data_IF_489359740055
#
_entry.id   IF_489359740055
#
_cell.length_a   1.000
_cell.length_b   1.000
_cell.length_c   1.000
_cell.angle_alpha   90.00
_cell.angle_beta   90.00
_cell.angle_gamma   90.00
#
_symmetry.space_group_name_H-M   'P 1'
#
loop_
_entity.id
_entity.type
_entity.pdbx_description
1 polymer ?
#
# COMPACT_ATOMS: atom_id res chain seq x y z
N UNK A 1 -22.72 -9.11 12.01
CA UNK A 1 -21.75 -9.96 11.50
C UNK A 1 -21.87 -9.85 10.45
N UNK A 2 -20.67 -8.82 9.75
CA UNK A 2 -20.63 -8.71 8.32
C UNK A 2 -19.56 -9.74 7.60
N UNK A 3 -20.37 -10.79 7.65
CA UNK A 3 -19.82 -11.62 6.59
C UNK A 3 -19.45 -10.77 4.67
N UNK A 4 -18.04 -10.45 4.72
CA UNK A 4 -18.48 -9.79 3.15
C UNK A 4 -18.74 -11.19 2.03
N UNK A 5 -19.64 -10.39 1.15
CA UNK A 5 -19.61 -11.59 0.06
C UNK A 5 -18.53 -11.68 -1.05
N UNK A 6 -17.80 -10.84 -0.62
CA UNK A 6 -16.58 -10.74 -1.48
C UNK A 6 -15.19 -10.88 -0.50
N UNK A 7 -13.79 -10.89 -1.61
CA UNK A 7 -12.29 -11.16 -0.59
C UNK A 7 -11.98 -10.03 -1.05
N UNK A 8 -10.89 -10.32 -0.89
CA UNK A 8 -10.05 -8.66 -1.42
C UNK A 8 -8.72 -9.62 -2.01
N UNK A 9 -8.14 -8.77 -2.95
CA UNK A 9 -7.37 -9.11 -4.38
C UNK A 9 -6.14 -8.05 -4.34
N UNK A 10 -5.32 -7.86 -3.59
CA UNK A 10 -4.41 -7.11 -3.79
C UNK A 10 -3.26 -7.44 -4.97
N UNK A 11 -3.18 -6.46 -5.92
CA UNK A 11 -1.71 -6.86 -6.93
C UNK A 11 -1.10 -5.53 -6.82
N UNK A 12 0.15 -5.89 -6.84
CA UNK A 12 1.49 -5.14 -6.98
C UNK A 12 1.82 -5.26 -7.76
N UNK A 13 3.29 -4.53 -8.26
CA UNK A 13 3.97 -4.93 -8.90
C UNK A 13 4.79 -6.29 -9.13
N UNK A 14 5.18 -6.78 -8.14
CA UNK A 14 5.86 -7.83 -7.98
C UNK A 14 5.18 -8.99 -7.65
N UNK A 15 3.61 -8.77 -7.10
CA UNK A 15 3.01 -9.49 -5.66
C UNK A 15 1.79 -9.56 -6.10
N UNK A 16 0.89 -10.77 -5.97
CA UNK A 16 -0.37 -11.19 -5.65
C UNK A 16 -0.52 -11.19 -3.96
N UNK A 17 -1.66 -10.70 -3.75
CA UNK A 17 -2.29 -10.79 -2.18
C UNK A 17 -3.55 -10.87 -1.85
N UNK A 18 -3.98 -12.60 -1.83
CA UNK A 18 -5.41 -12.43 -1.17
C UNK A 18 -5.30 -12.67 0.03
N UNK A 19 -6.71 -12.19 0.46
CA UNK A 19 -7.46 -11.87 1.96
C UNK A 19 -8.97 -12.76 1.71
N UNK A 20 -9.43 -13.32 2.40
CA UNK A 20 -10.25 -13.88 2.81
C UNK A 20 -10.42 -14.08 4.26
N UNK A 21 -11.73 -13.38 4.47
CA UNK A 21 -11.64 -13.53 6.55
C UNK A 21 -13.00 -13.05 6.83
N UNK A 22 -13.27 -12.87 8.48
CA UNK A 22 -14.35 -12.11 8.83
C UNK A 22 -13.99 -11.12 9.67
N UNK A 23 -14.12 -9.83 9.63
CA UNK A 23 -13.69 -8.50 9.89
C UNK A 23 -14.52 -8.58 11.41
N UNK A 24 -14.47 -8.72 12.67
CA UNK A 24 -14.76 -8.81 13.77
C UNK A 24 -14.67 -7.36 14.32
N UNK A 25 -15.38 -6.63 15.91
CA UNK A 25 -14.77 -5.36 16.27
C UNK A 25 -13.47 -5.08 16.78
N UNK A 26 -13.30 -6.48 17.21
CA UNK A 26 -11.48 -6.61 18.14
C UNK A 26 -11.24 -7.56 17.29
N UNK A 27 -11.46 -8.31 16.80
CA UNK A 27 -10.50 -9.67 16.26
C UNK A 27 -10.38 -9.82 14.43
N UNK A 28 -9.60 -10.43 14.73
CA UNK A 28 -9.79 -10.79 12.55
C UNK A 28 -9.54 -12.22 12.66
N UNK A 29 -10.74 -12.76 12.07
CA UNK A 29 -10.61 -14.43 11.62
C UNK A 29 -10.41 -14.78 10.22
N UNK A 30 -9.34 -15.41 10.16
CA UNK A 30 -8.86 -15.50 8.86
C UNK A 30 -9.41 -17.06 8.02
N UNK A 31 -10.12 -16.86 7.05
CA UNK A 31 -10.51 -18.26 6.05
C UNK A 31 -9.65 -18.63 5.15
N UNK A 32 -8.61 -17.42 4.37
CA UNK A 32 -7.74 -17.83 3.67
C UNK A 32 -6.96 -16.74 3.38
N UNK A 33 -5.95 -17.15 3.38
CA UNK A 33 -4.45 -15.88 3.10
C UNK A 33 -3.37 -16.29 2.00
N UNK A 34 -2.92 -15.39 1.67
CA UNK A 34 -1.57 -15.88 0.68
C UNK A 34 -1.11 -15.02 -0.06
N UNK A 35 -0.16 -15.43 -0.26
CA UNK A 35 1.44 -14.11 -1.23
C UNK A 35 1.51 -15.26 -2.54
N UNK A 36 1.94 -14.53 -3.39
CA UNK A 36 2.21 -15.06 -4.64
C UNK A 36 3.09 -14.31 -5.32
N UNK A 37 4.74 -13.93 -4.87
CA UNK A 37 5.64 -12.98 -4.80
C UNK A 37 6.01 -13.50 -5.98
N UNK A 38 7.25 -12.81 -6.54
CA UNK A 38 8.23 -12.83 -7.59
C UNK A 38 7.50 -12.92 -9.21
N UNK A 39 6.33 -12.05 -9.63
CA UNK A 39 5.46 -12.43 -10.33
C UNK A 39 6.44 -12.38 -11.78
N UNK A 40 6.29 -13.18 -13.03
CA UNK A 40 7.23 -13.73 -13.93
C UNK A 40 7.06 -12.13 -14.61
N UNK A 41 6.09 -10.94 -14.51
CA UNK A 41 5.78 -10.01 -15.01
C UNK A 41 5.31 -8.84 -14.42
N UNK A 42 5.69 -7.51 -14.77
CA UNK A 42 5.06 -6.48 -13.94
C UNK A 42 3.16 -6.14 -14.54
N UNK A 43 2.32 -6.63 -14.06
CA UNK A 43 0.79 -6.41 -14.54
C UNK A 43 0.54 -5.11 -15.34
N UNK A 44 1.32 -4.00 -14.61
CA UNK A 44 1.23 -1.92 -14.80
C UNK A 44 1.84 -1.92 -15.76
N UNK A 45 3.31 -2.45 -15.83
CA UNK A 45 4.22 -2.25 -16.57
C UNK A 45 3.88 -2.78 -18.32
N UNK A 46 3.45 -3.74 -18.13
CA UNK A 46 3.20 -4.79 -19.53
C UNK A 46 2.10 -4.58 -20.11
N UNK A 47 1.48 -3.82 -21.64
CA UNK A 47 0.20 -3.66 -22.30
C UNK A 47 0.36 -4.37 -22.97
N UNK A 48 -0.16 -5.22 -23.53
CA UNK A 48 0.14 -6.28 -24.76
C UNK A 48 -1.46 -7.26 -24.16
N UNK A 49 -1.53 -7.58 -25.48
CA UNK A 49 -3.16 -8.21 -25.34
C UNK A 49 -3.11 -9.46 -24.39
N UNK A 50 -1.54 -10.29 -24.65
CA UNK A 50 -1.81 -11.36 -23.82
C UNK A 50 -1.02 -11.20 -22.33
N UNK A 51 -1.04 -9.99 -21.81
CA UNK A 51 -0.34 -9.86 -20.42
C UNK A 51 -2.10 -10.11 -19.39
N UNK A 52 -3.01 -9.61 -19.89
CA UNK A 52 -4.67 -9.96 -19.30
C UNK A 52 -4.61 -11.18 -18.93
N UNK A 53 -4.85 -12.10 -20.37
CA UNK A 53 -5.10 -13.29 -20.19
C UNK A 53 -4.19 -13.98 -19.31
N UNK A 54 -2.85 -13.99 -19.41
CA UNK A 54 -1.23 -14.67 -19.02
C UNK A 54 -1.74 -14.37 -17.25
N UNK A 55 -2.47 -12.83 -16.78
CA UNK A 55 -2.25 -12.53 -15.73
C UNK A 55 -3.74 -13.35 -14.87
N UNK A 56 -5.06 -13.18 -15.44
CA UNK A 56 -5.89 -13.74 -14.99
C UNK A 56 -5.74 -15.61 -14.81
N UNK A 57 -5.25 -16.05 -15.82
CA UNK A 57 -4.95 -17.41 -15.73
C UNK A 57 -4.23 -17.89 -14.15
N UNK A 58 -2.97 -16.95 -13.64
CA UNK A 58 -2.05 -16.25 -12.10
C UNK A 58 -3.57 -16.53 -11.58
N UNK A 59 -4.66 -15.42 -11.67
CA UNK A 59 -5.54 -15.38 -10.51
C UNK A 59 -6.28 -16.48 -10.35
N UNK A 60 -6.84 -16.76 -11.26
CA UNK A 60 -7.25 -18.02 -11.23
C UNK A 60 -7.37 -19.67 -10.37
N UNK A 61 -5.80 -19.64 -10.93
CA UNK A 61 -4.94 -20.64 -10.35
C UNK A 61 -5.06 -20.38 -8.81
N UNK A 62 -4.82 -19.12 -8.15
CA UNK A 62 -4.38 -19.01 -6.86
C UNK A 62 -5.64 -19.38 -6.13
N UNK A 63 -7.19 -18.87 -6.95
CA UNK A 63 -7.92 -18.88 -5.78
C UNK A 63 -8.91 -20.38 -6.23
N UNK A 64 -8.36 -21.25 -7.21
CA UNK A 64 -8.71 -22.35 -7.36
C UNK A 64 -8.31 -23.06 -5.88
N UNK A 65 -6.78 -23.18 -5.94
CA UNK A 65 -5.63 -23.58 -5.23
C UNK A 65 -6.11 -23.62 -3.79
N UNK A 66 -6.41 -22.10 -3.58
CA UNK A 66 -7.22 -21.72 -1.91
C UNK A 66 -8.52 -22.56 -2.13
N UNK A 67 -9.28 -22.86 -2.76
CA UNK A 67 -10.53 -23.27 -2.79
C UNK A 67 -11.86 -22.07 -2.12
N UNK A 68 -11.15 -20.94 -2.66
CA UNK A 68 -12.00 -19.80 -2.27
C UNK A 68 -13.74 -20.06 -3.33
N UNK A 69 -14.72 -19.86 -2.26
CA UNK A 69 -15.90 -20.55 -3.05
C UNK A 69 -16.59 -18.66 -3.27
N UNK A 70 -15.96 -17.89 -2.85
CA UNK A 70 -16.42 -16.33 -3.55
C UNK A 70 -16.32 -16.43 -4.51
N UNK A 71 -17.42 -15.54 -5.57
CA UNK A 71 -16.77 -15.06 -6.73
C UNK A 71 -16.23 -13.58 -6.95
N UNK A 72 -17.01 -12.36 -5.96
CA UNK A 72 -17.09 -10.79 -5.71
C UNK A 72 -15.69 -10.87 -5.12
N UNK A 73 -15.14 -10.16 -5.53
CA UNK A 73 -13.72 -9.54 -4.76
C UNK A 73 -13.63 -8.06 -5.15
N UNK A 74 -13.12 -7.37 -4.32
CA UNK A 74 -12.60 -6.31 -3.62
C UNK A 74 -11.13 -6.31 -4.79
N UNK A 75 -10.48 -4.99 -5.52
CA UNK A 75 -9.00 -5.33 -5.84
C UNK A 75 -8.67 -3.93 -5.44
N UNK A 76 -7.56 -4.66 -5.09
CA UNK A 76 -6.54 -3.07 -4.75
C UNK A 76 -5.32 -3.32 -5.14
N UNK A 77 -4.58 -2.16 -5.59
CA UNK A 77 -3.60 -1.50 -6.57
C UNK A 77 -2.71 -0.67 -5.73
N UNK A 78 -1.73 -0.57 -6.15
CA UNK A 78 -0.40 0.60 -5.57
C UNK A 78 -1.21 2.16 -6.12
N UNK A 79 -0.78 3.18 -4.66
CA UNK A 79 -1.22 4.17 -4.71
C UNK A 79 -0.54 4.85 -6.29
N UNK A 80 0.62 4.05 -6.69
CA UNK A 80 1.44 4.51 -7.63
C UNK A 80 0.57 4.93 -8.85
N UNK A 81 0.19 3.74 -9.23
CA UNK A 81 -0.99 4.08 -10.49
C UNK A 81 -2.34 4.45 -9.82
N UNK A 82 -2.52 5.41 -9.10
CA UNK A 82 -3.70 6.10 -8.80
C UNK A 82 -3.08 7.42 -8.71
N UNK A 83 -4.33 8.79 -8.71
CA UNK A 83 -3.63 10.15 -7.96
C UNK A 83 -4.64 10.52 -7.16
N UNK A 84 -4.08 10.66 -5.46
CA UNK A 84 -4.58 10.32 -4.34
C UNK A 84 -4.44 11.71 -3.74
N UNK A 85 -5.65 12.62 -3.28
CA UNK A 85 -5.31 13.98 -2.67
C UNK A 85 -6.37 13.57 -1.06
N UNK A 86 -5.88 13.99 0.08
CA UNK A 86 -6.67 14.61 1.05
C UNK A 86 -6.98 16.29 0.85
N UNK A 87 -7.73 16.61 0.88
CA UNK A 87 -8.46 17.82 0.98
C UNK A 87 -9.01 18.49 1.96
N UNK A 88 -8.92 19.65 2.65
CA UNK A 88 -9.63 20.53 3.54
C UNK A 88 -10.57 21.17 2.41
N UNK A 89 -11.56 21.04 2.82
CA UNK A 89 -13.00 22.02 2.07
C UNK A 89 -13.64 22.54 2.52
N UNK A 90 -14.34 23.65 1.99
CA UNK A 90 -15.63 24.09 3.20
C UNK A 90 -17.06 22.92 3.27
N UNK A 91 -17.72 23.29 3.60
CA UNK A 91 -18.60 22.29 3.94
C UNK A 91 -19.51 22.58 2.99
N UNK A 92 -19.75 22.34 1.43
CA UNK A 92 -20.41 22.45 0.76
C UNK A 92 -21.51 20.97 0.69
N UNK A 93 -22.21 21.02 -0.27
CA UNK A 93 -23.60 19.86 -0.75
C UNK A 93 -22.24 19.07 -1.67
N UNK A 94 -23.03 18.12 -2.04
CA UNK A 94 -21.91 16.99 -2.45
C UNK A 94 -22.12 17.86 -4.25
N UNK A 95 -22.81 18.14 -4.65
CA UNK A 95 -23.10 18.06 -6.36
C UNK A 95 -21.81 19.85 -6.35
N UNK A 96 -21.95 20.83 -5.22
CA UNK A 96 -20.51 21.48 -5.38
C UNK A 96 -19.12 21.04 -4.77
N UNK A 97 -19.36 19.96 -4.36
CA UNK A 97 -18.17 19.45 -3.70
C UNK A 97 -17.48 18.70 -4.93
N UNK A 98 -17.80 17.80 -5.65
CA UNK A 98 -17.81 17.63 -6.70
C UNK A 98 -17.23 18.40 -8.44
N UNK A 99 -18.33 19.55 -8.53
CA UNK A 99 -17.59 20.48 -9.13
C UNK A 99 -16.24 21.37 -8.88
N UNK A 100 -16.19 21.44 -7.50
CA UNK A 100 -14.81 22.42 -7.28
C UNK A 100 -13.65 21.40 -7.25
N UNK A 101 -14.16 19.94 -7.11
CA UNK A 101 -13.14 19.12 -7.21
C UNK A 101 -12.79 18.93 -8.21
N UNK A 102 -13.29 18.80 -9.38
CA UNK A 102 -13.09 18.77 -10.62
C UNK A 102 -12.23 19.92 -11.57
N UNK A 103 -12.80 21.39 -10.84
CA UNK A 103 -12.01 21.99 -11.15
C UNK A 103 -10.14 22.29 -10.57
N UNK A 104 -10.65 21.87 -9.67
CA UNK A 104 -9.17 21.60 -8.57
C UNK A 104 -8.43 20.63 -9.49
N UNK A 105 -8.82 19.48 -10.09
CA UNK A 105 -8.40 18.34 -10.46
C UNK A 105 -6.95 18.06 -11.55
N UNK A 106 -7.11 19.57 -11.94
CA UNK A 106 -6.28 19.45 -13.06
C UNK A 106 -4.73 20.48 -12.03
N UNK A 107 -4.86 20.64 -10.82
CA UNK A 107 -3.37 20.50 -10.29
C UNK A 107 -2.40 20.26 -9.89
N UNK A 108 -3.19 18.90 -9.80
CA UNK A 108 -2.28 17.15 -9.07
C UNK A 108 -3.15 16.20 -9.81
N UNK A 109 -3.70 16.29 -10.96
CA UNK A 109 -3.71 14.55 -11.81
C UNK A 109 -2.95 15.36 -12.96
N UNK A 110 -1.83 14.77 -13.58
CA UNK A 110 -1.73 15.30 -15.08
C UNK A 110 -2.31 13.99 -16.36
N UNK A 111 -3.43 13.81 -15.86
CA UNK A 111 -4.31 13.30 -17.39
C UNK A 111 -5.43 14.33 -17.45
N UNK A 112 -5.93 14.35 -18.36
CA UNK A 112 -7.29 14.71 -18.93
C UNK A 112 -8.28 14.14 -18.24
N UNK A 113 -9.57 14.84 -17.74
CA UNK A 113 -10.58 14.58 -17.15
C UNK A 113 -11.59 13.47 -17.51
N UNK A 114 -11.42 13.68 -18.91
CA UNK A 114 -12.17 12.86 -19.75
C UNK A 114 -11.58 11.11 -19.84
N UNK A 115 -10.11 10.92 -19.53
CA UNK A 115 -9.09 9.97 -19.53
C UNK A 115 -9.29 9.58 -18.71
N UNK A 116 -10.10 10.15 -17.18
CA UNK A 116 -10.06 9.15 -15.76
C UNK A 116 -11.52 9.15 -15.15
N UNK A 117 -11.14 8.59 -14.23
CA UNK A 117 -12.84 7.76 -13.47
C UNK A 117 -11.98 8.57 -11.73
N UNK A 118 -12.54 9.44 -11.34
CA UNK A 118 -12.85 10.66 -10.03
C UNK A 118 -13.89 9.75 -9.31
N UNK A 119 -12.97 9.06 -7.85
CA UNK A 119 -13.85 9.24 -6.55
C UNK A 119 -13.46 10.12 -5.75
N UNK A 120 -14.38 10.52 -4.89
CA UNK A 120 -14.46 10.89 -3.72
C UNK A 120 -15.28 10.46 -2.47
N UNK A 121 -14.69 10.70 -1.17
CA UNK A 121 -15.36 10.41 -0.04
C UNK A 121 -14.96 11.40 0.88
N UNK A 122 -15.94 11.56 1.91
CA UNK A 122 -15.95 12.67 2.46
C UNK A 122 -15.88 11.97 4.14
N UNK A 123 -14.35 12.02 4.34
CA UNK A 123 -13.77 11.26 5.56
C UNK A 123 -13.54 11.83 6.99
N UNK A 124 -13.91 13.12 7.11
CA UNK A 124 -14.36 13.51 8.39
C UNK A 124 -14.89 15.06 8.29
N UNK A 125 -15.98 15.26 9.25
CA UNK A 125 -16.60 16.69 9.25
C UNK A 125 -16.15 17.28 10.14
N UNK A 126 -15.83 18.28 10.14
CA UNK A 126 -15.01 19.11 11.54
C UNK A 126 -15.78 20.43 11.52
N UNK A 127 -17.05 20.03 12.34
CA UNK A 127 -18.38 20.82 12.47
C UNK A 127 -18.36 22.85 13.28
N UNK A 128 -17.00 22.25 13.95
CA UNK A 128 -16.24 24.00 14.65
C UNK A 128 -15.79 24.97 13.23
N UNK A 129 -15.09 24.44 12.63
CA UNK A 129 -14.32 25.13 11.93
C UNK A 129 -15.39 24.92 10.11
N UNK A 130 -16.33 24.36 10.18
CA UNK A 130 -17.19 24.06 9.05
C UNK A 130 -16.17 23.40 7.65
N UNK A 131 -15.67 22.61 7.56
CA UNK A 131 -14.75 22.11 7.24
C UNK A 131 -15.27 20.77 6.95
N UNK A 132 -14.81 20.40 5.71
CA UNK A 132 -14.61 18.68 5.32
C UNK A 132 -13.49 18.14 5.06
N UNK A 133 -12.97 17.35 5.61
CA UNK A 133 -11.69 16.50 4.93
C UNK A 133 -12.12 15.34 3.75
N UNK A 134 -11.77 15.51 3.05
CA UNK A 134 -12.36 14.99 1.49
C UNK A 134 -10.92 14.23 0.93
N UNK A 135 -11.02 12.51 0.54
CA UNK A 135 -10.13 11.83 -0.01
C UNK A 135 -10.63 11.63 -1.44
N UNK A 136 -10.13 12.43 -2.13
CA UNK A 136 -10.50 11.73 -3.73
C UNK A 136 -9.32 11.54 -4.41
N UNK A 137 -9.88 10.35 -5.38
CA UNK A 137 -9.10 9.30 -5.78
C UNK A 137 -9.46 9.23 -7.18
N UNK A 138 -8.06 9.49 -8.44
CA UNK A 138 -8.25 9.02 -9.86
C UNK A 138 -7.51 8.06 -9.76
N UNK A 139 -7.96 7.30 -11.06
CA UNK A 139 -7.27 6.34 -11.84
C UNK A 139 -7.44 6.30 -13.52
N UNK A 140 -6.92 6.35 -14.30
CA UNK A 140 -7.04 6.12 -15.43
C UNK A 140 -8.39 5.29 -16.09
N UNK A 141 -8.85 5.52 -17.45
CA UNK A 141 -10.01 4.49 -17.26
C UNK A 141 -9.25 3.51 -18.11
N UNK A 142 -8.07 4.11 -18.90
CA UNK A 142 -7.78 2.27 -19.45
C UNK A 142 -7.46 1.39 -18.73
N UNK A 143 -6.87 2.02 -17.53
CA UNK A 143 -6.42 1.09 -16.55
C UNK A 143 -7.03 0.30 -15.53
N UNK A 144 -8.17 1.65 -15.03
CA UNK A 144 -9.58 0.54 -14.62
C UNK A 144 -9.97 -0.26 -15.52
N UNK A 145 -10.14 -0.14 -16.72
CA UNK A 145 -11.13 -1.18 -17.94
C UNK A 145 -10.08 -2.49 -17.70
N UNK A 146 -9.25 -2.31 -17.95
CA UNK A 146 -7.49 -3.66 -17.91
C UNK A 146 -7.79 -4.25 -16.76
N UNK A 147 -8.31 -4.15 -15.83
CA UNK A 147 -8.16 -5.03 -14.27
C UNK A 147 -9.50 -5.17 -14.44
N UNK A 148 -10.15 -4.31 -14.55
CA UNK A 148 -11.74 -5.03 -14.47
C UNK A 148 -11.75 -6.42 -15.15
N UNK A 149 -11.21 -6.32 -16.64
CA UNK A 149 -11.53 -7.19 -17.52
C UNK A 149 -10.26 -8.49 -17.38
N UNK A 150 -9.18 -8.26 -16.73
CA UNK A 150 -8.84 -9.73 -16.37
C UNK A 150 -9.30 -10.07 -15.43
N UNK A 151 -10.12 -9.30 -14.38
CA UNK A 151 -10.57 -10.06 -13.09
C UNK A 151 -11.81 -10.61 -13.78
N UNK A 152 -12.29 -10.42 -14.60
CA UNK A 152 -13.06 -11.02 -15.11
C UNK A 152 -13.29 -12.19 -15.99
N UNK A 153 -12.44 -12.17 -16.98
CA UNK A 153 -11.24 -12.87 -17.37
C UNK A 153 -10.91 -14.34 -16.20
N UNK A 154 -10.56 -14.03 -15.53
CA UNK A 154 -10.17 -15.24 -14.21
C UNK A 154 -11.45 -15.63 -13.88
N UNK A 155 -12.59 -14.88 -14.03
CA UNK A 155 -14.20 -15.68 -13.47
C UNK A 155 -14.92 -15.26 -12.49
N UNK A 156 -13.99 -14.01 -11.65
CA UNK A 156 -14.49 -13.45 -11.02
C UNK A 156 -14.97 -12.02 -10.76
N UNK A 157 -16.33 -11.61 -10.40
CA UNK A 157 -16.95 -10.30 -9.93
C UNK A 157 -15.97 -9.06 -9.87
N UNK A 158 -15.44 -7.90 -10.17
CA UNK A 158 -15.04 -7.24 -9.21
C UNK A 158 -15.88 -6.09 -8.93
N UNK A 159 -16.39 -6.07 -8.01
CA UNK A 159 -17.52 -4.91 -6.81
C UNK A 159 -16.92 -3.89 -6.34
N UNK A 160 -15.26 -3.82 -6.43
CA UNK A 160 -14.67 -2.66 -5.95
C UNK A 160 -13.25 -2.44 -6.48
N UNK A 161 -12.67 -1.53 -6.64
CA UNK A 161 -11.60 -1.43 -7.56
C UNK A 161 -11.17 -0.17 -6.24
N UNK A 162 -10.15 -0.31 -5.75
CA UNK A 162 -9.35 1.12 -4.81
C UNK A 162 -7.74 0.79 -4.59
N UNK A 163 -7.58 1.86 -4.01
CA UNK A 163 -6.17 1.89 -3.53
C UNK A 163 -5.58 1.78 -2.42
N UNK A 164 -4.39 1.57 -2.43
CA UNK A 164 -3.26 0.80 -0.84
C UNK A 164 -3.57 1.94 -0.03
N UNK A 165 -4.32 2.83 -0.35
CA UNK A 165 -4.54 4.53 0.57
C UNK A 165 -5.54 4.13 1.06
N UNK A 166 -6.78 4.00 0.82
CA UNK A 166 -7.76 3.87 0.96
C UNK A 166 -8.03 2.39 2.14
N UNK A 167 -7.67 0.97 1.42
CA UNK A 167 -7.79 0.25 2.31
C UNK A 167 -7.40 0.21 3.76
N UNK A 168 -5.63 0.60 3.48
CA UNK A 168 -5.17 1.00 4.54
C UNK A 168 -5.77 1.96 5.59
N UNK A 169 -6.34 2.97 5.60
CA UNK A 169 -7.02 4.09 5.76
C UNK A 169 -8.28 3.08 6.76
N UNK A 170 -8.90 2.51 6.18
CA UNK A 170 -10.26 1.49 6.47
C UNK A 170 -9.52 0.18 7.84
N UNK A 171 -8.70 0.13 7.11
CA UNK A 171 -7.44 -0.97 8.11
C UNK A 171 -7.42 -0.26 9.64
N UNK A 172 -6.84 1.11 9.37
CA UNK A 172 -6.29 1.56 10.99
C UNK A 172 -7.50 1.95 11.54
N UNK A 173 -8.99 3.09 10.75
CA UNK A 173 -10.00 3.41 11.30
C UNK A 173 -10.60 1.73 11.98
N UNK A 174 -10.70 0.97 11.72
CA UNK A 174 -12.07 0.19 12.10
C UNK A 174 -11.31 -0.38 13.70
N UNK A 175 -9.78 -1.14 13.59
CA UNK A 175 -9.22 -0.87 14.66
C UNK A 175 -8.58 0.01 15.69
N UNK A 176 -8.44 1.05 15.22
CA UNK A 176 -8.17 2.25 16.16
C UNK A 176 -7.18 1.84 17.01
N UNK A 177 -6.07 1.57 15.99
CA UNK A 177 -4.97 0.68 16.88
C UNK A 177 -3.73 1.39 17.36
N UNK A 178 -3.75 2.79 16.98
CA UNK A 178 -2.98 4.27 17.43
C UNK A 178 -4.12 4.88 18.49
N UNK A 179 -4.47 3.98 19.23
CA UNK A 179 -5.25 5.00 20.73
C UNK A 179 -4.23 5.74 21.21
N UNK A 180 -4.44 6.91 20.87
CA UNK A 180 -4.14 7.83 22.20
C UNK A 180 -3.37 7.33 23.44
N UNK A 181 -2.35 6.70 23.80
CA UNK A 181 -1.50 6.86 24.66
C UNK A 181 -0.52 8.29 24.76
N UNK A 182 -0.99 9.57 25.06
CA UNK A 182 -0.08 10.78 24.92
C UNK A 182 1.02 11.06 24.34
N UNK A 183 0.87 10.74 22.89
CA UNK A 183 2.06 11.16 22.38
C UNK A 183 1.34 12.79 21.25
N UNK A 184 2.19 13.95 22.14
CA UNK A 184 1.73 15.16 21.15
C UNK A 184 2.75 14.34 19.87
N UNK A 185 3.41 13.04 19.61
CA UNK A 185 4.31 12.73 18.03
C UNK A 185 3.21 12.77 17.33
N UNK A 186 3.57 13.11 15.99
CA UNK A 186 2.66 12.86 14.73
C UNK A 186 3.10 11.08 14.26
N UNK A 187 2.38 10.58 13.85
CA UNK A 187 2.39 9.03 13.21
C UNK A 187 2.39 9.12 11.85
N UNK A 188 3.13 8.61 11.27
CA UNK A 188 3.95 8.38 9.93
C UNK A 188 3.50 6.48 9.43
N UNK A 189 3.44 6.42 8.19
CA UNK A 189 3.34 4.76 7.70
C UNK A 189 4.35 4.96 6.89
N UNK A 190 5.02 4.53 6.24
CA UNK A 190 5.70 4.69 5.15
C UNK A 190 5.75 2.89 4.36
N UNK A 191 4.93 3.13 3.17
CA UNK A 191 4.68 2.20 2.20
C UNK A 191 5.77 2.70 1.01
N UNK A 192 6.85 1.37 1.14
CA UNK A 192 7.78 1.32 0.31
C UNK A 192 7.34 0.36 -0.90
N UNK A 193 6.89 0.52 -1.70
CA UNK A 193 7.07 -0.89 -2.82
C UNK A 193 7.83 -0.98 -4.03
N UNK A 194 7.26 -1.83 -5.16
CA UNK A 194 8.59 -1.80 -6.26
C UNK A 194 9.22 -0.44 -6.89
N UNK A 195 8.39 0.13 -7.59
CA UNK A 195 8.45 1.66 -8.28
C UNK A 195 8.31 2.71 -7.59
N UNK A 196 7.44 2.96 -6.41
CA UNK A 196 7.03 3.80 -5.51
C UNK A 196 7.35 3.94 -3.64
N UNK A 197 6.99 5.05 -3.54
CA UNK A 197 6.67 5.35 -1.78
C UNK A 197 5.90 5.86 -1.76
N UNK A 198 4.97 5.71 -0.52
CA UNK A 198 4.05 6.40 -0.10
C UNK A 198 4.04 6.52 1.54
N UNK A 199 3.95 7.94 1.36
CA UNK A 199 4.03 8.38 2.83
C UNK A 199 2.37 8.42 3.35
N UNK A 200 2.32 8.00 4.57
CA UNK A 200 0.93 8.56 5.01
C UNK A 200 1.04 8.87 6.84
N UNK A 201 0.29 10.44 6.78
CA UNK A 201 0.48 11.10 7.90
C UNK A 201 -1.31 10.49 8.64
N UNK A 202 -1.22 9.98 9.94
CA UNK A 202 -1.72 9.65 10.91
C UNK A 202 -2.40 10.53 11.55
N UNK A 203 -3.75 11.40 11.92
CA UNK A 203 -4.14 11.98 12.99
C UNK A 203 -5.38 11.22 14.14
N UNK A 204 -4.50 10.95 14.79
CA UNK A 204 -4.80 10.51 16.23
C UNK A 204 -6.12 10.76 16.25
N UNK A 205 -6.22 12.18 16.55
CA UNK A 205 -7.59 13.01 16.88
C UNK A 205 -9.07 12.43 16.29
N UNK A 206 -8.70 12.50 15.21
CA UNK A 206 -9.72 11.82 14.60
C UNK A 206 -9.79 10.35 14.01
N UNK A 207 -8.73 9.83 14.01
CA UNK A 207 -8.27 8.60 13.83
C UNK A 207 -8.32 7.96 12.41
N UNK A 208 -7.60 9.50 11.69
CA UNK A 208 -7.88 9.03 10.34
C UNK A 208 -6.28 9.38 9.35
N UNK A 209 -6.06 8.88 8.21
CA UNK A 209 -5.13 9.20 7.32
C UNK A 209 -5.20 10.87 7.24
N UNK A 210 -4.52 11.72 7.24
CA UNK A 210 -4.93 13.14 7.25
C UNK A 210 -4.08 13.96 5.76
N UNK A 211 -2.90 13.18 5.48
CA UNK A 211 -2.75 13.56 4.39
C UNK A 211 -1.74 12.26 3.84
N UNK A 212 -1.54 12.54 2.30
CA UNK A 212 -0.26 11.25 1.92
C UNK A 212 0.57 12.19 1.16
N UNK A 213 1.90 11.76 0.57
CA UNK A 213 2.73 11.64 -0.18
C UNK A 213 3.04 10.75 -1.07
N UNK A 214 3.15 10.68 -2.44
CA UNK A 214 3.81 9.17 -3.11
C UNK A 214 4.57 9.99 -4.03
N UNK A 215 5.82 9.49 -4.02
CA UNK A 215 6.78 9.55 -4.96
C UNK A 215 7.60 8.65 -5.35
N UNK A 216 8.30 8.65 -6.42
CA UNK A 216 8.73 7.40 -7.50
C UNK A 216 10.45 7.31 -6.99
N UNK A 217 10.32 6.17 -5.71
CA UNK A 217 11.50 5.86 -5.03
C UNK A 217 11.03 4.68 -4.40
N UNK A 218 10.77 3.68 -4.87
CA UNK A 218 10.73 1.99 -4.78
C UNK A 218 12.00 1.36 -4.58
N UNK A 219 11.67 0.16 -4.33
CA UNK A 219 12.88 -0.86 -3.66
C UNK A 219 14.06 -1.33 -4.91
N UNK A 220 13.30 -1.55 -5.98
CA UNK A 220 13.95 -1.53 -7.10
C UNK A 220 14.94 -0.54 -7.52
N UNK A 221 15.00 0.72 -7.56
CA UNK A 221 16.03 1.64 -7.66
C UNK A 221 17.80 0.69 -6.72
N UNK A 222 16.83 1.15 -5.60
CA UNK A 222 18.39 -0.11 -4.97
C UNK A 222 18.82 -1.05 -5.19
N UNK A 223 17.97 -1.92 -6.08
CA UNK A 223 18.47 -3.31 -6.42
C UNK A 223 19.18 -3.05 -7.77
N UNK A 224 18.43 -1.94 -8.34
CA UNK A 224 19.25 -1.89 -10.11
C UNK A 224 20.47 -1.05 -9.47
N UNK A 225 21.04 0.08 -8.87
CA UNK A 225 22.48 0.37 -8.13
C UNK A 225 23.57 -0.76 -7.86
N UNK A 226 22.68 -1.63 -7.08
CA UNK A 226 23.99 -2.78 -6.42
C UNK A 226 23.81 -3.51 -7.82
N UNK A 227 23.00 -3.63 -9.03
CA UNK A 227 23.27 -4.57 -9.87
C UNK A 227 24.46 -3.69 -11.01
N UNK A 228 24.25 -2.29 -10.89
CA UNK A 228 25.31 -1.70 -11.73
C UNK A 228 26.42 -1.60 -11.25
N UNK A 229 26.72 -1.78 -9.94
CA UNK A 229 28.00 -1.79 -9.31
C UNK A 229 28.47 -2.80 -8.65
N UNK A 230 28.10 -3.75 -8.99
CA UNK A 230 28.46 -5.28 -8.52
C UNK A 230 27.80 -6.78 -9.72
N UNK A 231 27.30 -5.97 -10.76
CA UNK A 231 27.06 -7.12 -11.92
C UNK A 231 26.09 -8.15 -11.60
N UNK A 232 26.08 -8.55 -10.51
CA UNK A 232 25.09 -9.17 -10.00
C UNK A 232 24.08 -9.34 -10.66
N UNK A 233 22.98 -10.19 -11.03
CA UNK A 233 21.88 -10.85 -11.90
C UNK A 233 20.68 -10.32 -10.45
N UNK A 234 19.49 -10.54 -10.65
CA UNK A 234 18.65 -9.73 -10.00
C UNK A 234 18.43 -10.88 -8.47
N UNK A 235 18.01 -11.67 -9.11
CA UNK A 235 18.13 -12.87 -8.25
C UNK A 235 18.86 -12.61 -6.64
N UNK A 236 20.57 -12.96 -6.91
CA UNK A 236 21.49 -12.45 -6.14
C UNK A 236 21.68 -11.17 -5.62
N UNK A 237 20.90 -10.36 -6.28
CA UNK A 237 20.60 -8.85 -5.56
C UNK A 237 19.44 -9.01 -4.77
N UNK A 238 18.15 -9.67 -5.25
CA UNK A 238 17.28 -9.82 -4.17
C UNK A 238 17.74 -10.64 -2.75
N UNK A 239 18.32 -11.86 -3.09
CA UNK A 239 19.59 -12.52 -1.14
C UNK A 239 19.95 -11.37 -1.11
N UNK A 240 20.85 -10.38 -1.39
CA UNK A 240 21.90 -9.77 -0.77
C UNK A 240 20.97 -8.58 -0.26
N UNK A 241 19.90 -8.02 -0.04
CA UNK A 241 18.95 -7.20 0.23
C UNK A 241 17.98 -7.67 1.08
N UNK A 242 17.71 -8.92 1.41
CA UNK A 242 16.97 -9.98 1.99
C UNK A 242 18.11 -10.31 3.42
N UNK A 243 19.43 -10.86 3.18
CA UNK A 243 20.07 -11.58 4.13
C UNK A 243 21.24 -10.80 4.16
N UNK A 244 21.27 -9.56 3.63
CA UNK A 244 22.70 -8.98 4.03
C UNK A 244 22.48 -8.39 5.41
N UNK A 245 24.28 -8.26 6.28
CA UNK A 245 24.28 -8.24 7.88
C UNK A 245 25.16 -6.99 7.58
N UNK A 246 24.75 -5.58 8.16
CA UNK A 246 25.31 -4.56 7.78
C UNK A 246 26.74 -4.73 8.80
N UNK A 247 26.75 -5.82 9.57
CA UNK A 247 27.94 -6.10 10.29
C UNK A 247 28.95 -6.93 9.88
N UNK A 248 28.41 -7.71 8.61
CA UNK A 248 29.12 -8.84 8.15
C UNK A 248 29.01 -8.72 6.33
N UNK A 249 29.82 -7.27 6.16
CA UNK A 249 29.39 -6.82 4.98
C UNK A 249 30.39 -7.67 3.70
N UNK A 250 31.02 -8.75 4.28
CA UNK A 250 31.56 -9.42 3.03
C UNK A 250 32.70 -8.35 2.13
N UNK A 251 32.31 -8.90 1.35
CA UNK A 251 33.42 -7.88 0.15
C UNK A 251 32.63 -7.32 -0.99
N UNK A 252 31.56 -6.64 -0.22
CA UNK A 252 30.75 -5.97 -1.23
C UNK A 252 29.71 -4.73 -0.43
N UNK A 253 30.03 -3.56 -0.37
CA UNK A 253 29.88 -2.45 0.55
C UNK A 253 28.43 -1.88 -0.12
N UNK A 254 27.23 -2.46 0.49
CA UNK A 254 26.05 -1.94 -0.01
C UNK A 254 25.87 -0.51 0.66
N UNK A 255 26.17 -0.38 1.71
CA UNK A 255 25.40 0.98 2.46
C UNK A 255 26.25 2.59 0.95
N UNK A 256 27.38 1.84 1.11
CA UNK A 256 27.95 2.78 -0.24
C UNK A 256 27.38 3.14 -1.34
N UNK A 257 26.99 1.97 -2.02
CA UNK A 257 26.78 1.36 -3.47
C UNK A 257 24.99 2.22 -3.08
N UNK A 258 24.88 1.99 -2.44
CA UNK A 258 22.91 2.86 -2.49
C UNK A 258 22.67 3.63 -2.06
N UNK A 259 24.47 4.40 -1.29
CA UNK A 259 23.87 5.56 -0.63
C UNK A 259 23.31 6.80 -1.48
N UNK A 260 23.73 7.18 -2.80
CA UNK A 260 22.97 8.07 -3.76
C UNK A 260 21.11 7.70 -3.02
N UNK A 261 20.81 6.37 -3.63
CA UNK A 261 19.13 6.50 -3.57
C UNK A 261 18.96 6.80 -2.20
N UNK A 262 19.56 6.33 -1.08
CA UNK A 262 19.21 6.46 0.56
C UNK A 262 19.13 8.30 0.92
N UNK A 263 20.00 8.74 -0.01
CA UNK A 263 20.01 10.12 0.45
C UNK A 263 18.70 10.54 -0.23
N UNK A 264 18.52 10.25 -1.49
CA UNK A 264 17.26 10.65 -2.31
C UNK A 264 15.97 10.13 -1.19
N UNK A 265 15.99 8.97 -0.82
CA UNK A 265 15.02 8.80 0.31
C UNK A 265 14.82 9.80 1.00
N UNK A 266 16.05 9.86 2.11
CA UNK A 266 16.01 10.68 2.97
C UNK A 266 15.33 12.01 2.76
N UNK A 267 16.04 12.91 1.78
CA UNK A 267 15.59 13.81 1.39
C UNK A 267 13.99 14.21 1.29
N UNK A 268 13.25 12.92 0.49
CA UNK A 268 11.69 13.12 0.80
C UNK A 268 10.85 12.79 1.60
N UNK A 269 11.44 11.81 2.67
CA UNK A 269 11.07 11.90 4.03
C UNK A 269 11.29 12.72 4.97
N UNK A 270 12.10 13.83 4.98
CA UNK A 270 12.52 15.10 5.80
C UNK A 270 11.16 16.09 5.21
N UNK A 271 11.05 15.66 3.77
CA UNK A 271 9.46 17.09 3.63
C UNK A 271 8.57 17.33 4.56
N UNK A 272 8.26 16.08 4.73
CA UNK A 272 6.99 15.38 5.51
C UNK A 272 7.07 14.95 6.47
N UNK A 273 7.93 14.27 7.23
CA UNK A 273 8.54 14.12 8.27
C UNK A 273 8.81 15.36 9.49
N UNK A 274 7.79 15.72 9.91
CA UNK A 274 8.56 16.52 11.37
C UNK A 274 8.96 15.92 12.51
N UNK A 275 9.82 16.02 13.40
CA UNK A 275 9.50 15.63 14.65
C UNK A 275 9.31 16.37 15.29
N UNK A 276 8.58 15.35 16.58
CA UNK A 276 8.70 14.55 17.45
C UNK A 276 7.88 13.63 16.52
N UNK A 277 8.75 12.17 15.55
CA UNK A 277 7.50 11.16 15.38
C UNK A 277 7.83 9.94 15.35
N UNK A 278 7.02 9.26 14.65
CA UNK A 278 6.65 7.91 15.10
C UNK A 278 6.21 7.31 13.65
N UNK A 279 7.05 6.52 13.15
CA UNK A 279 7.38 6.07 11.55
C UNK A 279 7.06 4.50 11.59
N UNK A 280 6.05 4.14 10.96
CA UNK A 280 5.95 2.52 10.69
C UNK A 280 6.21 2.13 9.16
N UNK A 281 6.64 0.59 9.34
CA UNK A 281 7.06 0.43 8.03
C UNK A 281 6.17 -0.59 7.70
N UNK A 282 5.07 -0.41 6.34
CA UNK A 282 4.43 -1.26 5.49
C UNK A 282 4.44 -2.21 4.15
N UNK A 283 4.19 -2.80 3.86
CA UNK A 283 3.95 -3.18 2.36
C UNK A 283 5.55 -4.25 2.09
N UNK A 284 6.31 -3.84 1.18
CA UNK A 284 7.27 -4.68 0.21
C UNK A 284 8.29 -4.88 1.10
N UNK A 285 9.07 -3.41 1.68
CA UNK A 285 10.01 -3.43 2.23
C UNK A 285 10.16 -4.47 3.38
N UNK A 286 9.08 -5.08 3.80
CA UNK A 286 9.12 -6.04 5.16
C UNK A 286 9.87 -7.13 4.50
N UNK A 287 10.02 -7.17 3.38
CA UNK A 287 10.69 -8.66 2.86
C UNK A 287 12.72 -8.35 3.01
N UNK A 288 12.95 -7.09 2.83
CA UNK A 288 14.11 -6.56 2.84
C UNK A 288 14.81 -6.09 4.65
N UNK A 289 15.21 -6.79 5.20
CA UNK A 289 15.03 -6.39 6.86
C UNK A 289 16.67 -5.82 6.45
N UNK A 290 17.48 -6.20 5.88
CA UNK A 290 18.55 -5.14 5.65
C UNK A 290 18.63 -3.63 4.93
N UNK A 291 17.51 -3.50 4.04
CA UNK A 291 17.49 -2.54 3.64
C UNK A 291 16.52 -1.72 4.59
N UNK A 292 15.84 -2.01 5.31
CA UNK A 292 15.04 -1.16 6.63
C UNK A 292 15.98 -0.90 7.19
N UNK A 293 17.10 -1.39 7.84
CA UNK A 293 18.16 -0.88 8.73
C UNK A 293 18.98 0.13 7.97
N UNK A 294 19.45 -0.21 6.88
CA UNK A 294 20.16 0.91 6.03
C UNK A 294 19.44 2.59 6.21
N UNK A 295 18.12 2.30 5.75
CA UNK A 295 17.08 3.50 5.97
C UNK A 295 16.82 4.19 7.12
N UNK A 296 16.50 3.11 8.12
CA UNK A 296 16.46 3.62 9.62
C UNK A 296 17.80 4.22 9.74
N UNK A 297 19.35 3.76 9.74
CA UNK A 297 20.51 4.21 10.05
C UNK A 297 20.53 6.12 9.56
N UNK A 298 20.09 6.07 8.32
CA UNK A 298 20.37 7.29 7.74
C UNK A 298 19.32 8.01 7.71
N UNK A 299 18.20 7.69 8.24
CA UNK A 299 17.36 8.87 8.74
C UNK A 299 17.79 9.70 9.95
N UNK A 300 18.74 10.72 9.93
CA UNK A 300 19.32 11.53 11.32
C UNK A 300 17.99 12.37 11.52
N UNK A 301 17.53 12.31 11.85
CA UNK A 301 16.13 13.17 12.77
C UNK A 301 15.59 12.47 13.93
N UNK A 302 14.92 12.89 14.96
CA UNK A 302 15.02 12.27 15.90
C UNK A 302 13.57 11.63 15.77
N UNK A 303 13.27 10.57 15.51
CA UNK A 303 12.27 9.72 15.14
C UNK A 303 12.52 8.40 15.75
N UNK A 304 10.97 7.38 16.08
CA UNK A 304 11.41 6.00 16.36
C UNK A 304 10.77 5.49 15.23
N UNK A 305 11.32 4.52 14.40
CA UNK A 305 11.19 3.87 13.38
C UNK A 305 10.05 2.05 14.26
N UNK A 306 9.54 1.60 13.56
CA UNK A 306 8.97 0.28 14.01
C UNK A 306 8.29 -0.09 12.55
N UNK A 307 8.37 -1.67 12.63
CA UNK A 307 7.44 -2.73 11.47
C UNK A 307 6.10 -2.63 12.28
N UNK A 308 4.40 -2.27 11.40
CA UNK A 308 3.33 -1.78 11.87
C UNK A 308 2.90 -3.62 12.00
N UNK A 309 2.96 -4.77 12.63
CA UNK A 309 2.48 -5.67 12.43
C UNK A 309 1.22 -5.88 13.28
N UNK A 310 0.60 -6.55 12.54
CA UNK A 310 -1.00 -6.63 13.17
C UNK A 310 -1.59 -8.20 14.08
N UNK A 311 -0.42 -8.60 14.05
CA UNK A 311 -0.62 -10.07 14.66
C UNK A 311 -1.33 -10.30 15.63
N UNK A 312 -1.23 -9.40 16.84
CA UNK A 312 -2.40 -9.15 18.02
C UNK A 312 -3.59 -9.11 17.53
N UNK A 313 -4.53 -8.40 16.44
CA UNK A 313 -5.65 -8.62 16.06
C UNK A 313 -6.28 -10.46 15.39
N UNK A 314 -5.02 -10.81 15.56
CA UNK A 314 -5.33 -12.12 14.63
C UNK A 314 -6.00 -13.05 15.53
N UNK A 315 -7.56 -13.85 15.19
CA UNK A 315 -7.45 -15.02 15.79
C UNK A 315 -6.70 -16.04 15.56
N UNK A 316 -5.62 -16.64 16.32
CA UNK A 316 -4.71 -17.73 16.11
C UNK A 316 -5.26 -18.62 15.59
N UNK A 317 -4.26 -19.44 14.65
CA UNK A 317 -4.29 -20.37 13.57
C UNK A 317 -3.38 -20.62 12.86
N UNK A 318 -3.10 -21.92 12.03
CA UNK A 318 -1.79 -22.44 11.54
C UNK A 318 -1.41 -21.16 10.67
N UNK A 319 -2.51 -21.00 9.65
CA UNK A 319 -2.19 -19.89 8.53
C UNK A 319 -1.91 -18.76 9.39
N UNK A 320 -2.03 -18.25 9.95
CA UNK A 320 -1.99 -16.69 10.70
C UNK A 320 -0.59 -17.05 11.28
N UNK A 321 -0.14 -18.06 12.48
CA UNK A 321 1.23 -18.79 12.76
C UNK A 321 1.90 -18.60 11.98
N UNK A 322 2.34 -19.20 10.32
CA UNK A 322 2.78 -18.92 8.96
C UNK A 322 3.36 -17.46 8.63
N UNK A 323 2.28 -17.02 8.66
CA UNK A 323 2.34 -15.35 8.42
C UNK A 323 2.89 -14.45 8.98
N UNK A 324 2.81 -14.81 10.57
CA UNK A 324 3.09 -14.07 11.96
C UNK A 324 4.10 -12.87 11.20
N UNK A 325 5.15 -13.09 10.84
CA UNK A 325 6.50 -11.86 10.44
C UNK A 325 5.89 -11.27 9.14
N UNK A 326 5.03 -11.46 8.18
CA UNK A 326 4.73 -11.19 7.14
C UNK A 326 3.56 -10.69 7.43
N UNK A 327 2.78 -10.65 8.19
CA UNK A 327 1.13 -9.86 8.33
C UNK A 327 1.42 -8.26 7.85
N UNK A 328 2.36 -7.55 8.26
CA UNK A 328 2.84 -5.89 8.06
C UNK A 328 2.89 -6.24 6.99
N UNK A 329 2.85 -7.05 5.77
CA UNK A 329 2.91 -6.97 4.12
C UNK A 329 1.45 -7.00 3.35
N UNK A 330 0.58 -7.71 4.51
CA UNK A 330 -0.83 -8.03 4.14
C UNK A 330 -1.88 -6.88 4.83
N UNK A 331 -1.15 -5.82 5.47
CA UNK A 331 -2.08 -4.84 6.32
C UNK A 331 -3.46 -3.96 4.84
N UNK A 332 -2.55 -3.84 3.49
CA UNK A 332 -3.90 -3.47 2.78
C UNK A 332 -4.49 -4.21 2.14
N UNK A 333 -3.97 -5.28 2.03
CA UNK A 333 -5.06 -6.62 1.34
C UNK A 333 -6.34 -6.54 2.52
N UNK A 334 -5.97 -7.01 3.82
CA UNK A 334 -6.72 -7.21 5.11
C UNK A 334 -7.79 -5.88 5.02
N UNK A 335 -7.14 -4.57 4.71
CA UNK A 335 -8.23 -3.62 4.72
C UNK A 335 -9.06 -3.31 3.68
N UNK A 336 -9.03 -4.02 2.64
CA UNK A 336 -9.95 -4.28 1.37
C UNK A 336 -10.73 -5.23 1.95
N UNK A 337 -10.52 -6.08 2.52
CA UNK A 337 -11.41 -7.12 3.85
C UNK A 337 -12.85 -6.49 4.10
N UNK A 338 -12.55 -5.02 4.63
CA UNK A 338 -13.40 -4.56 5.19
C UNK A 338 -14.69 -3.59 4.52
N UNK A 339 -15.67 -3.83 5.17
CA UNK A 339 -16.68 -3.00 4.02
C UNK A 339 -16.63 -1.56 4.91
#
# INVERSE_FOLDING_TARGET
>A
MSNTDFFSLEITDNAIKIFDGEILPKEIVTKKITLLDNLPFSFFVQDTPDTSQKFAEIIKKLVSDLKIGKRKVNVIIPDAYTYSQILTMPSLNEKELISAIKYQADQFIPLAIDEINIDLEIIHHNEKEKTLLVLVVAVSKKLAQKIEETVELAGLIPVFLENQLSAFGRFLNKFSLISTQNSSSKTFFINLGQNSTSLYLFDPNISLISKIHTFNLGYHLFSKEIQINTSLDEKKTGDLLQMFDPKNQGNIDVETIISPITKQFVFEIKKIVTPPALVFFIGDIIQFPALTQILKKSIDIPISFSIFNPYSLFKKDPQIEHYKDRLPFFVTAIGGGIE
#
